data_IF_425975583966
#
_entry.id   IF_425975583966
#
_cell.length_a   1.000
_cell.length_b   1.000
_cell.length_c   1.000
_cell.angle_alpha   90.00
_cell.angle_beta   90.00
_cell.angle_gamma   90.00
#
_symmetry.space_group_name_H-M   'P 1'
#
loop_
_entity.id
_entity.type
_entity.pdbx_description
1 polymer ?
#
# COMPACT_ATOMS: atom_id res chain seq x y z
N UNK A 1 6.60 -37.99 -48.14
CA UNK A 1 5.66 -37.20 -48.20
C UNK A 1 5.09 -37.68 -46.54
N UNK A 2 4.88 -36.25 -46.09
CA UNK A 2 4.94 -36.34 -44.78
C UNK A 2 2.50 -36.44 -44.71
N UNK A 3 2.43 -37.15 -43.79
CA UNK A 3 0.91 -37.36 -43.65
C UNK A 3 0.17 -36.00 -43.46
N UNK A 4 -0.73 -35.81 -43.85
CA UNK A 4 -1.52 -34.77 -43.38
C UNK A 4 -2.12 -34.58 -42.17
N UNK A 5 -1.71 -35.96 -41.31
CA UNK A 5 -2.08 -36.03 -40.01
C UNK A 5 -1.17 -35.07 -39.38
N UNK A 6 -0.05 -35.30 -39.59
CA UNK A 6 1.35 -34.98 -39.19
C UNK A 6 1.62 -33.28 -39.21
N UNK A 7 0.64 -32.69 -40.44
CA UNK A 7 0.51 -31.29 -40.69
C UNK A 7 -0.24 -31.13 -39.68
N UNK A 8 -1.54 -31.67 -39.39
CA UNK A 8 -2.99 -31.08 -38.71
C UNK A 8 -2.41 -30.97 -36.87
N UNK A 9 -1.94 -32.65 -36.64
CA UNK A 9 -0.54 -32.50 -35.66
C UNK A 9 0.18 -31.16 -35.17
N UNK A 10 0.73 -30.71 -35.88
CA UNK A 10 1.70 -29.62 -35.60
C UNK A 10 0.76 -28.14 -35.89
N UNK A 11 -0.47 -28.11 -36.87
CA UNK A 11 -1.09 -27.00 -36.54
C UNK A 11 -2.01 -27.14 -34.58
N UNK A 12 -2.90 -28.19 -34.28
CA UNK A 12 -2.55 -28.29 -32.93
C UNK A 12 -1.76 -27.54 -31.88
N UNK A 13 -0.53 -28.38 -32.03
CA UNK A 13 0.26 -28.18 -31.23
C UNK A 13 0.81 -26.20 -31.25
N UNK A 14 0.93 -25.90 -32.42
CA UNK A 14 0.85 -24.64 -32.88
C UNK A 14 -0.27 -23.51 -31.92
N UNK A 15 -1.69 -23.66 -31.98
CA UNK A 15 -2.77 -23.44 -31.56
C UNK A 15 -2.79 -23.69 -30.36
N UNK A 16 -1.88 -24.74 -29.55
CA UNK A 16 -1.78 -24.89 -28.01
C UNK A 16 -1.02 -23.95 -27.60
N UNK A 17 0.07 -24.14 -28.17
CA UNK A 17 1.14 -22.60 -27.87
C UNK A 17 0.50 -21.56 -28.15
N UNK A 18 -0.05 -20.83 -27.31
CA UNK A 18 -0.68 -19.47 -27.23
C UNK A 18 0.86 -18.21 -27.66
N UNK A 19 0.45 -17.91 -28.14
CA UNK A 19 1.71 -16.92 -28.53
C UNK A 19 1.88 -15.85 -27.20
N UNK A 20 2.61 -15.89 -26.46
CA UNK A 20 3.04 -15.09 -25.33
C UNK A 20 3.19 -13.37 -25.73
N UNK A 21 2.41 -13.20 -27.02
CA UNK A 21 1.78 -11.60 -26.74
C UNK A 21 0.59 -11.51 -25.88
N UNK A 22 0.81 -10.68 -24.83
CA UNK A 22 -0.20 -10.07 -24.44
C UNK A 22 -0.59 -9.03 -25.58
N UNK A 23 -2.21 -9.21 -25.02
CA UNK A 23 -2.90 -8.70 -26.35
C UNK A 23 -2.72 -6.94 -26.48
N UNK A 24 -2.44 -6.84 -27.72
CA UNK A 24 -1.94 -5.66 -28.34
C UNK A 24 -2.75 -4.11 -26.92
N UNK A 25 -1.94 -3.49 -26.21
CA UNK A 25 -2.51 -2.45 -25.39
C UNK A 25 -3.45 -1.27 -26.49
N UNK A 26 -4.80 -1.21 -26.31
CA UNK A 26 -4.88 -0.09 -27.44
C UNK A 26 -4.78 0.96 -27.13
N UNK A 27 -4.79 1.80 -28.02
CA UNK A 27 -4.26 3.04 -28.37
C UNK A 27 -4.50 4.14 -27.40
N UNK A 28 -5.84 4.27 -26.83
CA UNK A 28 -6.88 4.65 -25.86
C UNK A 28 -5.97 4.21 -24.65
N UNK A 29 -5.51 3.22 -24.00
CA UNK A 29 -5.17 2.80 -22.90
C UNK A 29 -3.39 3.24 -22.56
N UNK A 30 -2.64 3.04 -24.00
CA UNK A 30 -1.36 3.10 -24.17
C UNK A 30 -1.52 4.98 -23.57
N UNK A 31 -2.00 5.94 -23.83
CA UNK A 31 -2.18 7.28 -24.06
C UNK A 31 -2.80 8.00 -22.53
N UNK A 32 -3.78 6.77 -22.10
CA UNK A 32 -4.12 6.91 -20.57
C UNK A 32 -2.52 6.71 -19.62
N UNK A 33 -2.26 5.44 -19.66
CA UNK A 33 -0.90 4.85 -19.10
C UNK A 33 -0.01 6.30 -19.26
N UNK A 34 0.39 6.90 -20.16
CA UNK A 34 1.46 7.69 -20.20
C UNK A 34 0.64 9.12 -19.50
N UNK A 35 -0.70 9.26 -19.71
CA UNK A 35 -1.07 10.38 -19.16
C UNK A 35 -0.58 10.50 -16.91
N UNK A 36 -0.89 9.23 -16.78
CA UNK A 36 -1.03 8.61 -15.21
C UNK A 36 0.66 8.87 -14.89
N UNK A 37 1.71 8.65 -15.70
CA UNK A 37 3.33 8.73 -15.53
C UNK A 37 3.53 9.87 -15.62
N UNK A 38 3.61 10.70 -16.39
CA UNK A 38 3.37 11.75 -15.91
C UNK A 38 2.67 12.99 -14.96
N UNK A 39 1.53 12.64 -15.35
CA UNK A 39 0.87 13.24 -13.80
C UNK A 39 1.52 13.11 -12.41
N UNK A 40 2.27 11.76 -12.59
CA UNK A 40 2.91 11.13 -11.09
C UNK A 40 4.48 11.64 -11.51
N UNK A 41 4.78 11.86 -12.25
CA UNK A 41 6.14 12.93 -12.39
C UNK A 41 6.00 14.35 -12.10
N UNK A 42 5.05 14.73 -12.37
CA UNK A 42 5.00 16.22 -12.21
C UNK A 42 4.57 16.37 -10.26
N UNK A 43 4.04 15.94 -10.19
CA UNK A 43 3.42 15.87 -8.14
C UNK A 43 4.84 15.31 -8.03
N UNK A 44 5.66 14.26 -8.03
CA UNK A 44 6.65 13.63 -7.45
C UNK A 44 8.01 14.68 -7.44
N UNK A 45 8.00 15.56 -8.62
CA UNK A 45 9.35 16.42 -9.17
C UNK A 45 8.72 17.67 -8.40
N UNK A 46 7.17 18.49 -7.99
CA UNK A 46 7.28 19.52 -7.22
C UNK A 46 7.65 19.12 -5.87
N UNK A 47 9.09 19.55 -5.96
CA UNK A 47 9.71 20.07 -4.29
C UNK A 47 9.61 21.21 -3.91
N UNK A 48 9.81 21.35 -2.77
CA UNK A 48 10.12 22.61 -1.72
C UNK A 48 11.14 22.80 -1.06
N UNK A 49 11.41 23.91 -0.99
CA UNK A 49 13.39 23.82 -0.16
C UNK A 49 13.34 23.06 0.63
N UNK A 50 12.12 23.47 1.60
CA UNK A 50 11.79 22.39 3.18
C UNK A 50 11.86 21.08 2.77
N UNK A 51 10.95 20.33 1.62
CA UNK A 51 11.08 19.31 1.53
C UNK A 51 12.81 18.52 1.41
N UNK A 52 13.50 19.39 0.41
CA UNK A 52 14.83 19.26 -0.48
C UNK A 52 15.24 19.06 0.62
N UNK A 53 15.64 20.06 1.75
CA UNK A 53 16.70 19.96 3.68
C UNK A 53 16.16 18.75 4.25
N UNK A 54 15.22 18.06 4.26
CA UNK A 54 14.33 17.13 4.96
C UNK A 54 15.08 15.77 4.19
N UNK A 55 14.89 15.66 2.77
CA UNK A 55 15.77 14.78 1.99
C UNK A 55 17.22 14.22 2.05
N UNK A 56 17.93 15.53 2.09
CA UNK A 56 18.87 15.93 2.37
C UNK A 56 19.50 15.10 3.68
N UNK A 57 18.88 15.76 4.67
CA UNK A 57 19.09 14.89 5.55
C UNK A 57 18.82 13.51 6.15
N UNK A 58 17.78 13.43 6.05
CA UNK A 58 17.21 11.78 6.00
C UNK A 58 18.81 10.56 5.23
N UNK A 59 18.67 11.48 3.96
CA UNK A 59 19.92 10.54 3.08
C UNK A 59 21.08 10.25 3.90
N UNK A 60 21.79 11.71 4.50
CA UNK A 60 22.52 11.89 5.19
C UNK A 60 23.02 10.32 6.11
N UNK A 61 21.71 10.86 6.83
CA UNK A 61 21.68 9.97 8.11
C UNK A 61 21.18 8.12 7.31
N UNK A 62 20.81 7.91 6.35
CA UNK A 62 20.84 6.53 5.83
C UNK A 62 21.72 5.87 5.39
N UNK A 63 23.01 6.94 4.94
CA UNK A 63 24.47 6.47 4.42
C UNK A 63 25.10 5.91 5.55
N UNK A 64 25.00 7.14 6.71
CA UNK A 64 26.28 6.59 7.65
C UNK A 64 25.93 5.37 9.05
N UNK A 65 24.73 4.82 8.92
CA UNK A 65 24.08 3.28 9.36
C UNK A 65 24.37 2.21 9.05
N UNK A 66 25.44 1.28 9.57
CA UNK A 66 25.57 0.00 8.74
C UNK A 66 24.77 -0.88 9.76
N UNK A 67 23.64 -1.46 9.35
CA UNK A 67 22.44 -2.14 9.00
C UNK A 67 21.43 -1.98 9.88
N UNK A 68 19.97 -1.88 10.13
CA UNK A 68 18.84 -1.45 11.28
C UNK A 68 18.67 -3.28 11.38
N UNK A 69 18.63 -3.00 12.75
CA UNK A 69 17.90 -3.92 13.70
C UNK A 69 16.18 -3.45 13.68
N UNK A 70 15.49 -4.22 13.62
CA UNK A 70 13.46 -4.29 13.72
C UNK A 70 13.44 -2.71 13.18
N UNK A 71 12.71 -2.12 12.61
CA UNK A 71 12.26 -0.74 11.61
C UNK A 71 11.79 -0.13 12.68
N UNK A 72 10.91 -0.15 13.91
CA UNK A 72 10.72 0.59 14.60
C UNK A 72 11.56 1.17 15.27
N UNK A 73 12.96 0.50 15.55
CA UNK A 73 14.25 1.31 16.50
C UNK A 73 14.70 2.10 15.57
N UNK A 74 14.71 1.57 14.03
CA UNK A 74 15.29 2.38 13.10
C UNK A 74 14.74 3.86 12.50
N UNK A 75 13.27 3.87 13.16
CA UNK A 75 12.51 4.82 12.47
C UNK A 75 12.75 5.82 13.44
N UNK A 76 13.26 5.35 15.27
CA UNK A 76 13.17 5.95 16.14
C UNK A 76 14.15 6.54 16.33
N UNK A 77 15.54 5.83 15.84
CA UNK A 77 16.84 6.53 15.77
C UNK A 77 16.93 7.75 14.33
N UNK A 78 16.36 7.88 13.81
CA UNK A 78 16.08 8.55 12.33
C UNK A 78 15.50 9.84 12.99
N UNK A 79 14.34 9.68 14.09
CA UNK A 79 14.07 10.88 14.39
C UNK A 79 14.84 11.58 15.23
N UNK A 80 15.58 10.96 16.31
CA UNK A 80 16.46 11.82 16.88
C UNK A 80 17.32 12.00 16.40
N UNK A 81 18.52 11.64 15.17
CA UNK A 81 19.41 12.47 13.98
C UNK A 81 18.49 13.01 13.30
N UNK A 82 17.74 13.64 12.91
CA UNK A 82 16.73 14.90 12.67
C UNK A 82 16.60 15.77 13.44
N UNK A 83 16.35 15.51 14.84
CA UNK A 83 15.87 16.48 16.23
C UNK A 83 17.78 17.28 16.22
N UNK A 84 18.74 16.00 16.18
CA UNK A 84 19.93 17.01 15.83
C UNK A 84 20.59 17.68 15.14
N UNK A 85 19.74 17.49 13.38
CA UNK A 85 19.65 18.67 12.48
C UNK A 85 18.69 19.79 12.94
N UNK A 86 18.14 20.08 13.43
CA UNK A 86 17.34 20.58 14.24
C UNK A 86 16.20 20.73 13.89
N UNK A 87 15.36 19.68 13.35
CA UNK A 87 13.52 19.51 12.55
C UNK A 87 13.60 19.17 13.80
N UNK A 88 11.94 19.64 13.52
CA UNK A 88 10.93 19.42 14.97
C UNK A 88 10.28 18.16 14.17
N UNK A 89 10.76 16.84 14.27
CA UNK A 89 10.30 15.37 13.90
C UNK A 89 9.98 14.82 15.23
N UNK A 90 9.16 13.56 15.04
CA UNK A 90 8.02 13.13 15.77
C UNK A 90 7.83 11.70 14.79
N UNK A 91 7.88 10.59 15.56
CA UNK A 91 6.79 9.31 15.24
C UNK A 91 5.44 9.63 15.47
N UNK A 92 4.76 9.36 14.14
CA UNK A 92 3.81 9.16 14.15
C UNK A 92 2.98 7.89 13.78
N UNK A 93 1.80 7.75 14.24
CA UNK A 93 0.93 5.89 14.41
C UNK A 93 -0.09 6.54 14.26
N UNK A 94 -0.80 6.11 13.28
CA UNK A 94 -2.36 5.61 12.51
C UNK A 94 -2.48 4.43 13.14
N UNK A 95 -3.78 4.28 13.86
CA UNK A 95 -4.94 3.29 13.64
C UNK A 95 -5.79 3.70 13.27
N UNK A 96 -6.40 2.83 12.37
CA UNK A 96 -7.85 2.31 12.00
C UNK A 96 -8.60 1.28 12.45
N UNK A 97 -10.09 1.70 12.65
CA UNK A 97 -11.01 0.17 12.64
C UNK A 97 -11.44 -0.69 11.64
N UNK A 98 -12.08 -1.66 11.49
CA UNK A 98 -12.43 -2.44 10.89
C UNK A 98 -13.61 -1.29 10.46
N UNK A 99 -13.88 -1.31 8.97
CA UNK A 99 -15.26 -0.86 8.27
C UNK A 99 -15.47 -1.64 7.36
N UNK A 100 -17.07 -1.04 6.60
CA UNK A 100 -17.16 -2.11 5.42
C UNK A 100 -16.10 -1.71 4.00
N UNK A 101 -15.86 -3.06 3.87
CA UNK A 101 -14.46 -2.77 2.49
C UNK A 101 -12.84 -2.35 2.70
N UNK A 102 -12.79 -2.30 4.37
CA UNK A 102 -11.36 -1.42 5.06
C UNK A 102 -10.95 -2.14 6.50
N UNK A 103 -10.24 -3.17 6.06
CA UNK A 103 -9.73 -4.10 7.37
C UNK A 103 -9.28 -2.93 8.26
N UNK A 104 -9.13 -3.35 9.18
CA UNK A 104 -7.97 -2.60 10.41
C UNK A 104 -6.98 -2.83 10.44
N UNK A 105 -6.20 -1.90 10.64
CA UNK A 105 -4.68 -1.59 10.68
C UNK A 105 -4.05 -0.48 11.35
N UNK A 106 -3.07 -0.40 11.60
CA UNK A 106 -2.30 0.56 12.06
C UNK A 106 -0.76 0.90 11.58
N UNK A 107 -0.40 2.12 11.23
CA UNK A 107 0.92 2.59 10.10
C UNK A 107 1.42 3.27 11.13
N UNK A 108 2.71 3.06 11.51
CA UNK A 108 4.13 3.93 11.73
C UNK A 108 4.86 5.06 10.90
N UNK A 109 5.22 6.01 10.68
CA UNK A 109 5.74 7.25 9.65
C UNK A 109 6.06 7.83 10.62
N UNK A 110 7.04 9.03 9.86
CA UNK A 110 7.29 10.12 10.68
C UNK A 110 7.01 11.63 10.16
N UNK A 111 6.73 12.54 10.95
CA UNK A 111 6.32 13.34 11.31
C UNK A 111 6.99 14.93 11.26
N UNK A 112 7.26 15.82 10.13
CA UNK A 112 7.86 16.74 10.67
C UNK A 112 7.46 18.24 10.28
N UNK A 113 7.11 19.23 11.50
CA UNK A 113 6.51 20.54 11.61
C UNK A 113 7.61 21.24 10.99
N UNK A 114 7.40 22.45 10.35
CA UNK A 114 7.79 23.08 9.12
C UNK A 114 7.56 24.72 9.80
N UNK A 115 7.52 25.68 9.90
CA UNK A 115 7.43 26.85 10.12
C UNK A 115 7.78 27.79 9.05
N UNK A 116 6.72 28.05 8.17
CA UNK A 116 6.93 28.88 7.10
C UNK A 116 6.50 31.05 7.41
N UNK A 117 7.85 31.43 7.68
CA UNK A 117 7.70 32.43 7.91
C UNK A 117 6.62 33.49 7.12
N UNK A 118 6.80 33.46 5.73
CA UNK A 118 6.30 33.67 4.79
C UNK A 118 5.01 34.28 4.95
N UNK A 119 4.12 32.63 5.69
CA UNK A 119 2.87 32.54 5.27
C UNK A 119 2.30 32.63 7.12
N UNK A 120 2.91 32.41 8.04
CA UNK A 120 2.56 32.40 9.83
C UNK A 120 1.84 31.09 9.49
N UNK A 121 2.13 30.11 8.68
CA UNK A 121 1.57 28.95 9.14
C UNK A 121 2.48 27.86 9.47
N UNK A 122 2.50 26.95 10.18
CA UNK A 122 2.87 25.38 10.23
C UNK A 122 2.41 24.38 9.04
N UNK A 123 3.77 24.21 8.31
CA UNK A 123 3.00 22.46 7.77
C UNK A 123 4.14 21.62 7.90
N UNK A 124 2.56 20.46 7.81
CA UNK A 124 3.29 19.13 8.28
C UNK A 124 3.82 18.48 6.39
N UNK A 125 5.22 17.86 7.13
CA UNK A 125 5.82 17.12 6.21
C UNK A 125 5.33 15.59 6.78
N UNK A 126 5.19 14.53 5.55
CA UNK A 126 5.18 13.71 5.31
C UNK A 126 6.42 12.40 4.77
N UNK A 127 7.63 11.94 6.55
CA UNK A 127 8.55 11.36 6.08
C UNK A 127 8.12 9.87 5.84
N UNK A 128 8.14 8.69 4.75
CA UNK A 128 7.90 7.63 5.01
C UNK A 128 8.89 6.70 4.51
N UNK A 129 10.04 6.45 4.84
CA UNK A 129 11.10 5.29 4.28
C UNK A 129 11.46 4.28 3.53
N UNK A 130 10.02 3.55 3.79
CA UNK A 130 9.28 2.35 2.87
C UNK A 130 7.98 2.67 2.31
N UNK A 131 8.11 3.92 1.49
CA UNK A 131 6.99 3.84 0.94
C UNK A 131 7.18 3.63 -0.37
N UNK A 132 7.65 3.18 -1.42
CA UNK A 132 7.39 2.47 -2.49
C UNK A 132 7.11 0.88 -2.46
N UNK A 133 8.01 0.46 -1.26
CA UNK A 133 7.41 -0.88 -0.86
C UNK A 133 5.93 -1.22 -0.32
N UNK A 134 4.98 0.18 -0.12
CA UNK A 134 3.69 0.27 0.05
C UNK A 134 3.00 0.47 -0.91
N UNK A 135 3.35 0.01 -2.39
CA UNK A 135 2.63 0.06 -3.36
C UNK A 135 2.67 -0.92 -4.68
N UNK A 136 3.49 -2.02 -4.14
CA UNK A 136 4.43 -3.44 -4.45
C UNK A 136 3.19 -4.16 -5.04
N UNK A 137 2.73 -4.70 -6.45
CA UNK A 137 1.84 -5.93 -6.40
C UNK A 137 3.08 -7.42 -6.27
N UNK A 138 1.90 -8.29 -6.24
CA UNK A 138 2.26 -9.68 -6.45
C UNK A 138 2.74 -10.10 -8.47
N UNK A 139 2.02 -9.38 -8.99
CA UNK A 139 1.70 -9.87 -10.37
C UNK A 139 1.17 -8.12 -11.40
N UNK A 140 2.48 -7.36 -11.20
CA UNK A 140 2.17 -6.03 -11.81
C UNK A 140 1.92 -6.03 -13.22
N UNK A 141 0.96 -5.22 -13.64
CA UNK A 141 0.92 -4.78 -15.40
C UNK A 141 2.93 -4.55 -15.83
N UNK A 142 2.97 -4.67 -17.01
CA UNK A 142 4.21 -3.74 -17.11
C UNK A 142 4.08 -2.08 -17.31
N UNK A 143 3.16 -1.50 -17.51
CA UNK A 143 2.69 -0.25 -16.73
C UNK A 143 2.85 0.07 -15.33
N UNK A 144 2.36 -0.66 -14.83
CA UNK A 144 2.18 -0.58 -13.79
C UNK A 144 3.75 -0.59 -12.68
N UNK A 145 4.15 -1.28 -13.10
CA UNK A 145 5.90 -1.84 -12.25
C UNK A 145 6.96 -0.20 -12.92
N UNK A 146 6.68 -0.32 -13.90
CA UNK A 146 7.86 1.34 -14.62
C UNK A 146 6.81 2.28 -13.86
N UNK A 147 5.49 2.57 -13.43
CA UNK A 147 4.87 3.90 -12.66
C UNK A 147 5.71 3.64 -10.58
N UNK A 148 5.43 2.13 -10.46
CA UNK A 148 6.45 1.99 -9.27
C UNK A 148 7.53 2.08 -8.88
N UNK A 149 8.54 2.25 -9.98
CA UNK A 149 9.84 2.32 -10.53
C UNK A 149 10.35 3.43 -10.14
N UNK A 150 9.22 4.79 -10.76
CA UNK A 150 9.60 6.04 -10.59
C UNK A 150 9.38 6.23 -9.20
N UNK A 151 8.02 5.52 -7.99
CA UNK A 151 8.72 6.34 -6.98
C UNK A 151 9.74 6.13 -6.24
N UNK A 152 9.47 7.34 -4.71
CA UNK A 152 11.01 7.11 -4.38
C UNK A 152 10.75 6.03 -3.11
N UNK A 153 11.87 5.50 -2.69
CA UNK A 153 11.57 4.30 -1.92
C UNK A 153 11.63 5.04 -0.16
N UNK A 154 12.14 6.72 -0.30
CA UNK A 154 11.79 7.72 0.96
C UNK A 154 10.67 8.78 0.56
N UNK A 155 9.71 8.76 0.84
CA UNK A 155 8.73 9.78 0.44
C UNK A 155 8.85 11.06 1.57
N UNK A 156 9.13 12.22 1.07
CA UNK A 156 9.29 13.66 2.16
C UNK A 156 7.85 14.36 1.31
N UNK A 157 6.83 14.36 1.80
CA UNK A 157 5.81 15.50 0.84
C UNK A 157 4.96 16.03 1.58
N UNK A 158 4.01 16.83 1.42
CA UNK A 158 2.72 17.55 2.33
C UNK A 158 1.76 16.65 2.26
N UNK A 159 0.35 16.47 2.57
CA UNK A 159 -0.40 15.87 3.32
C UNK A 159 -1.30 15.81 2.06
N UNK A 160 -1.20 16.90 1.12
CA UNK A 160 -1.73 17.61 0.12
C UNK A 160 -0.86 16.34 -1.23
N UNK A 161 -0.08 16.26 -1.27
CA UNK A 161 0.82 15.72 -2.60
C UNK A 161 0.88 14.02 -2.17
N UNK A 162 0.96 13.76 -0.82
CA UNK A 162 0.97 12.02 -0.33
C UNK A 162 -0.75 11.84 -1.23
N UNK A 163 -1.97 13.10 -0.85
CA UNK A 163 -2.81 12.03 -1.18
C UNK A 163 -3.23 11.94 -2.42
N UNK A 164 -2.82 13.13 -3.81
CA UNK A 164 -2.91 12.75 -5.09
C UNK A 164 -2.01 11.51 -5.33
N UNK A 165 -0.50 11.12 -4.29
CA UNK A 165 0.33 10.27 -5.31
C UNK A 165 -0.54 9.03 -4.86
N UNK A 166 -1.33 9.04 -3.94
CA UNK A 166 -2.13 7.82 -3.03
C UNK A 166 -3.31 7.45 -4.32
N UNK A 167 -4.46 8.66 -4.73
CA UNK A 167 -4.93 8.25 -5.49
C UNK A 167 -4.78 7.75 -6.41
N UNK A 168 -3.85 8.40 -7.69
CA UNK A 168 -3.48 8.28 -8.97
C UNK A 168 -2.38 6.47 -8.61
N UNK A 169 -1.90 6.33 -7.66
CA UNK A 169 -1.47 4.83 -7.75
C UNK A 169 -2.20 4.06 -7.43
N UNK A 170 -3.66 3.67 -6.52
CA UNK A 170 -4.21 3.26 -6.11
C UNK A 170 -5.40 3.21 -7.38
N UNK A 171 -5.29 3.69 -8.43
CA UNK A 171 -6.24 3.99 -8.93
C UNK A 171 -5.77 3.20 -10.29
N UNK A 172 -4.23 3.20 -10.79
CA UNK A 172 -3.21 2.50 -11.53
C UNK A 172 -3.60 0.86 -10.92
N UNK A 173 -3.16 1.06 -9.89
CA UNK A 173 -3.02 -0.59 -9.25
C UNK A 173 -4.36 -1.14 -9.01
N UNK A 174 -5.23 -0.98 -9.64
CA UNK A 174 -7.04 -1.15 -9.58
C UNK A 174 -7.30 -1.54 -10.76
N UNK A 175 -6.31 -0.42 -11.96
CA UNK A 175 -6.34 -1.09 -12.95
C UNK A 175 -5.47 -2.63 -13.32
N UNK A 176 -4.15 -2.07 -13.19
CA UNK A 176 -3.36 -3.22 -13.44
C UNK A 176 -3.82 -4.69 -13.14
N UNK A 177 -4.16 -4.79 -11.40
CA UNK A 177 -4.88 -6.33 -10.95
C UNK A 177 -6.50 -6.47 -12.04
N UNK A 178 -7.37 -5.43 -12.16
CA UNK A 178 -8.17 -6.19 -12.91
C UNK A 178 -7.53 -6.72 -14.75
N UNK A 179 -6.41 -5.75 -15.05
CA UNK A 179 -6.33 -6.72 -16.43
C UNK A 179 -5.17 -7.61 -16.21
N UNK A 180 -5.21 -8.45 -15.09
CA UNK A 180 -4.56 -9.70 -14.77
C UNK A 180 -5.43 -10.67 -14.12
N UNK A 181 -6.70 -10.14 -14.25
CA UNK A 181 -7.59 -11.05 -13.86
C UNK A 181 -7.93 -11.39 -12.51
N UNK A 182 -7.48 -10.37 -11.46
CA UNK A 182 -7.49 -10.06 -9.86
C UNK A 182 -8.28 -9.31 -9.56
N UNK A 183 -8.50 -9.80 -8.17
CA UNK A 183 -9.51 -8.81 -7.06
C UNK A 183 -8.77 -7.82 -6.81
N UNK A 184 -9.28 -6.70 -6.36
CA UNK A 184 -9.09 -5.55 -5.86
C UNK A 184 -8.84 -6.22 -4.26
N UNK A 185 -7.77 -6.21 -3.56
CA UNK A 185 -8.27 -6.49 -1.89
C UNK A 185 -8.01 -5.40 -1.66
N UNK A 186 -8.93 -5.53 -0.13
CA UNK A 186 -9.34 -4.65 0.65
C UNK A 186 -8.10 -3.37 0.98
N UNK A 187 -6.50 -3.67 0.99
CA UNK A 187 -5.82 -2.87 1.69
C UNK A 187 -5.43 -2.36 0.56
N UNK A 188 -5.49 -2.50 -1.12
CA UNK A 188 -5.25 -1.84 -2.04
C UNK A 188 -6.22 -0.90 -2.75
N UNK A 189 -7.37 -0.09 -1.92
CA UNK A 189 -7.87 0.50 -1.49
C UNK A 189 -7.92 1.97 -1.36
N UNK A 190 -8.08 2.90 -1.99
CA UNK A 190 -7.53 4.26 -2.09
C UNK A 190 -8.29 4.55 -0.63
N UNK A 191 -9.03 4.24 0.08
CA UNK A 191 -9.43 4.57 1.09
C UNK A 191 -8.81 4.13 2.60
N UNK A 192 -8.33 2.30 2.21
CA UNK A 192 -7.02 1.97 3.73
C UNK A 192 -6.04 2.14 3.23
N UNK A 193 -5.11 2.97 2.06
CA UNK A 193 -4.38 3.84 1.83
C UNK A 193 -4.15 5.26 2.29
N UNK A 194 -4.54 5.86 2.16
CA UNK A 194 -5.24 7.06 2.77
C UNK A 194 -5.03 7.00 4.25
N UNK A 195 -5.46 5.88 4.82
CA UNK A 195 -5.71 5.94 6.66
C UNK A 195 -4.23 5.79 7.25
N UNK A 196 -3.56 4.92 6.34
CA UNK A 196 -2.21 4.74 6.85
C UNK A 196 -1.65 6.25 6.96
N UNK A 197 -1.64 7.12 6.71
CA UNK A 197 -0.83 8.55 6.86
C UNK A 197 -1.89 9.95 7.16
N UNK A 198 -3.15 9.01 6.16
CA UNK A 198 -4.24 10.62 6.89
C UNK A 198 -4.61 10.66 8.31
N UNK A 199 -4.38 11.50 9.17
CA UNK A 199 -4.80 11.29 10.43
C UNK A 199 -6.81 11.47 9.94
N UNK A 200 -8.01 10.74 10.92
CA UNK A 200 -8.77 11.15 11.03
C UNK A 200 -9.36 12.15 11.24
N UNK A 201 -9.76 13.12 11.07
CA UNK A 201 -10.58 14.64 11.18
C UNK A 201 -11.70 14.55 12.14
N UNK A 202 -11.61 14.21 12.80
CA UNK A 202 -11.82 14.22 14.07
C UNK A 202 -13.13 15.91 13.54
N UNK A 203 -14.52 15.74 12.71
CA UNK A 203 -15.06 16.76 12.69
C UNK A 203 -14.82 17.75 13.09
N UNK A 204 -14.02 18.99 12.94
CA UNK A 204 -14.65 20.37 13.65
C UNK A 204 -15.63 20.76 12.69
N UNK A 205 -16.85 20.80 13.77
CA UNK A 205 -18.40 21.69 13.94
C UNK A 205 -17.64 22.73 14.91
N UNK A 206 -17.20 23.61 14.49
CA UNK A 206 -17.44 24.71 14.99
C UNK A 206 -18.16 25.42 16.12
N UNK A 207 -17.70 24.94 17.86
CA UNK A 207 -18.73 26.09 18.76
C UNK A 207 -17.49 26.50 19.11
N UNK A 208 -17.42 27.93 18.91
CA UNK A 208 -16.43 28.70 20.25
C UNK A 208 -17.27 28.15 21.78
N UNK A 209 -16.07 28.18 22.11
CA UNK A 209 -15.95 28.78 23.63
C UNK A 209 -14.31 28.58 24.34
N UNK A 210 -13.45 29.74 24.88
CA UNK A 210 -12.35 29.76 25.20
C UNK A 210 -12.23 28.95 26.87
N UNK A 211 -11.34 28.09 26.88
CA UNK A 211 -10.54 28.34 28.02
C UNK A 211 -9.14 27.49 28.33
N UNK A 212 -8.26 27.63 27.87
CA UNK A 212 -7.04 27.27 28.99
C UNK A 212 -6.61 25.61 29.50
N UNK A 213 -5.54 25.26 28.55
CA UNK A 213 -4.26 24.56 29.32
C UNK A 213 -4.39 23.21 29.71
N UNK A 214 -3.44 22.53 28.98
CA UNK A 214 -2.69 21.46 29.58
C UNK A 214 -2.44 20.33 28.66
N UNK A 215 -1.77 19.61 28.28
CA UNK A 215 -1.13 18.09 28.16
C UNK A 215 -1.95 17.31 28.17
N UNK A 216 -2.03 16.44 27.14
CA UNK A 216 -1.57 15.09 26.78
C UNK A 216 -2.59 14.31 25.75
N UNK A 217 -2.13 14.42 24.50
CA UNK A 217 -2.85 13.51 23.41
C UNK A 217 -2.09 12.50 22.96
N UNK A 218 -2.39 11.54 23.97
CA UNK A 218 -3.46 10.04 23.39
C UNK A 218 -4.33 9.84 23.08
N UNK A 219 -4.56 9.38 21.38
CA UNK A 219 -5.84 9.48 20.82
C UNK A 219 -6.33 8.22 21.03
N UNK A 220 -6.83 7.69 22.12
CA UNK A 220 -7.62 6.95 22.55
C UNK A 220 -9.22 6.76 21.92
N UNK A 221 -9.30 6.50 20.70
CA UNK A 221 -11.06 6.62 20.40
C UNK A 221 -11.79 5.53 20.35
N UNK A 222 -12.32 5.44 21.65
CA UNK A 222 -13.44 4.68 21.93
C UNK A 222 -15.02 5.24 21.67
N UNK A 223 -15.13 3.68 20.93
CA UNK A 223 -16.93 4.51 20.63
C UNK A 223 -17.55 2.72 20.74
N UNK A 224 -18.20 2.97 21.83
CA UNK A 224 -19.46 1.89 22.10
C UNK A 224 -20.48 2.70 21.91
N UNK A 225 -21.62 2.82 20.78
CA UNK A 225 -22.58 2.22 20.56
C UNK A 225 -23.90 2.80 20.75
N UNK A 226 -25.00 3.16 19.79
CA UNK A 226 -26.46 2.71 19.91
C UNK A 226 -27.06 3.04 18.81
N UNK A 227 -27.61 1.86 18.49
CA UNK A 227 -28.61 1.87 17.68
C UNK A 227 -29.79 2.37 17.41
N UNK A 228 -30.18 2.95 16.06
CA UNK A 228 -31.73 2.71 15.81
C UNK A 228 -31.77 3.04 14.09
N UNK A 229 -33.13 2.03 13.92
CA UNK A 229 -33.19 1.61 12.54
C UNK A 229 -34.07 2.69 11.93
N UNK A 230 -33.71 2.91 10.59
CA UNK A 230 -35.00 2.15 9.58
C UNK A 230 -34.56 2.02 8.05
N UNK A 231 -34.92 0.77 7.54
CA UNK A 231 -34.99 0.76 5.75
C UNK A 231 -34.50 1.96 5.28
N UNK A 232 -33.47 0.84 3.68
CA UNK A 232 -33.42 0.79 2.66
C UNK A 232 -32.65 -0.11 1.52
N UNK A 233 -32.88 -1.20 1.81
CA UNK A 233 -32.94 -2.57 0.64
C UNK A 233 -32.20 -2.19 -0.69
N UNK A 234 -30.70 -2.39 -0.65
CA UNK A 234 -30.07 -3.13 -1.95
C UNK A 234 -29.20 -3.77 -1.60
N UNK A 235 -29.65 -5.36 -2.20
CA UNK A 235 -28.41 -6.25 -1.78
C UNK A 235 -27.31 -6.39 -2.41
N UNK A 236 -26.13 -6.59 -1.85
CA UNK A 236 -24.98 -6.60 -2.46
C UNK A 236 -24.38 -8.20 -1.39
N UNK A 237 -24.22 -9.06 -1.76
CA UNK A 237 -23.51 -10.04 -0.96
C UNK A 237 -22.52 -10.57 -0.48
N UNK A 238 -22.55 -10.47 0.95
CA UNK A 238 -21.99 -10.77 1.43
C UNK A 238 -20.63 -12.20 1.19
N UNK A 239 -19.85 -11.83 0.23
CA UNK A 239 -19.28 -12.93 0.01
C UNK A 239 -18.47 -13.71 1.22
N UNK A 240 -19.18 -15.27 1.87
CA UNK A 240 -18.44 -16.25 2.90
C UNK A 240 -17.62 -17.37 1.99
N UNK A 241 -16.60 -17.78 2.32
CA UNK A 241 -15.28 -18.85 1.77
C UNK A 241 -16.45 -19.72 2.26
N UNK A 242 -16.25 -20.99 1.63
CA UNK A 242 -16.75 -22.11 1.42
C UNK A 242 -16.18 -23.20 2.65
N UNK A 243 -16.89 -23.59 3.80
CA UNK A 243 -16.61 -24.39 4.98
C UNK A 243 -16.35 -25.50 4.35
N UNK A 244 -14.69 -26.27 4.46
CA UNK A 244 -14.70 -27.44 3.46
C UNK A 244 -15.20 -27.97 5.02
N UNK A 245 -15.70 -29.07 4.95
CA UNK A 245 -15.94 -30.28 5.96
C UNK A 245 -14.77 -30.90 6.00
N UNK A 246 -14.61 -31.34 7.51
CA UNK A 246 -13.24 -32.47 7.77
C UNK A 246 -13.89 -33.87 7.37
N UNK A 247 -13.11 -34.50 6.51
CA UNK A 247 -13.46 -36.05 5.52
C UNK A 247 -13.19 -37.15 7.23
N UNK A 248 -14.27 -37.45 7.24
CA UNK A 248 -14.21 -38.52 8.42
C UNK A 248 -13.14 -39.32 8.07
N UNK A 249 -12.21 -39.76 9.10
CA UNK A 249 -11.29 -40.66 9.44
C UNK A 249 -12.44 -41.89 9.36
N UNK A 250 -11.92 -42.75 8.28
CA UNK A 250 -12.32 -44.04 7.94
C UNK A 250 -11.40 -44.76 8.19
N UNK A 251 -11.02 -45.51 9.41
CA UNK A 251 -10.26 -46.24 9.81
C UNK A 251 -9.94 -47.69 8.70
N UNK A 252 -8.90 -47.98 8.91
CA UNK A 252 -8.72 -49.82 8.91
C UNK A 252 -9.11 -50.64 7.68
N UNK A 253 -8.05 -50.90 7.23
CA UNK A 253 -7.89 -52.02 6.23
C UNK A 253 -6.96 -52.28 5.24
N UNK A 254 -6.06 -53.40 5.16
CA UNK A 254 -4.97 -53.27 4.26
C UNK A 254 -3.75 -52.55 4.49
N UNK A 255 -2.60 -53.02 5.25
CA UNK A 255 -1.70 -54.10 5.02
C UNK A 255 -0.67 -53.64 4.15
N UNK A 256 0.33 -53.54 5.69
CA UNK A 256 2.18 -53.51 5.30
C UNK A 256 2.32 -54.00 3.99
N UNK A 257 3.68 -53.11 3.31
CA UNK A 257 4.57 -53.37 2.79
C UNK A 257 5.77 -52.41 2.38
N UNK A 258 5.74 -51.43 3.55
CA UNK A 258 6.82 -50.36 3.07
C UNK A 258 7.90 -49.82 4.51
N UNK A 259 7.67 -50.93 5.10
CA UNK A 259 8.66 -50.44 6.26
C UNK A 259 10.59 -50.96 5.50
N UNK A 260 10.99 -50.16 5.26
CA UNK A 260 12.38 -49.55 5.12
C UNK A 260 12.54 -48.75 4.29
N UNK A 261 12.89 -47.47 4.41
CA UNK A 261 13.77 -46.75 3.62
C UNK A 261 14.71 -46.17 4.76
N UNK A 262 15.54 -46.05 5.84
CA UNK A 262 16.21 -45.11 6.32
C UNK A 262 17.14 -44.22 5.47
N UNK A 263 16.54 -42.56 5.98
CA UNK A 263 17.61 -42.06 5.35
C UNK A 263 18.46 -41.50 6.59
N UNK A 264 19.59 -41.48 6.02
CA UNK A 264 21.21 -41.06 6.79
C UNK A 264 21.41 -39.72 6.17
N UNK A 265 20.99 -38.81 6.92
CA UNK A 265 21.57 -37.19 6.27
C UNK A 265 23.24 -37.14 7.55
N UNK A 266 24.11 -37.09 6.83
CA UNK A 266 25.51 -36.69 7.02
C UNK A 266 25.38 -35.35 6.48
#
# INVERSE_FOLDING_TARGET
MGSLEEERLVQMVHDFIEPESSPPISSKCRRRHQAKYFALQEILGKMTKAEAKVVESVLKHMRSKKAPGKTSNFKKWLVMSLKIDGFNASICQTSWVRSLGCPAGDYEYIEIITFEEENGKTKRLIVDIEFRSQFELARPTPFYKELTETLPSIFVGSEEKLNETISLLCSASKQSLREVGLYVPPWRTTTYMKSKWLKVAANNNNNNNNNNNNNNNNCVGNSQENTEANSGSHGFSMWSPPMVKPKRRVSSGLSSQFSNMSINCC
#
